data_IF_594849664070
#
_entry.id   IF_594849664070
#
_cell.length_a   1.000
_cell.length_b   1.000
_cell.length_c   1.000
_cell.angle_alpha   90.00
_cell.angle_beta   90.00
_cell.angle_gamma   90.00
#
_symmetry.space_group_name_H-M   'P 1'
#
loop_
_entity.id
_entity.type
_entity.pdbx_description
1 polymer ?
#
# COMPACT_ATOMS: atom_id res chain seq x y z
N UNK A 1 18.34 7.13 7.96
CA UNK A 1 17.98 6.43 7.30
C UNK A 1 17.15 6.78 6.20
N UNK A 2 17.25 6.27 4.98
CA UNK A 2 16.82 6.37 3.69
C UNK A 2 15.26 5.77 4.00
N UNK A 3 13.95 6.81 3.49
CA UNK A 3 12.61 6.59 3.80
C UNK A 3 12.61 5.41 2.63
N UNK A 4 11.74 4.32 2.61
CA UNK A 4 11.74 3.43 1.01
C UNK A 4 9.91 3.58 1.29
N UNK A 5 9.58 4.15 0.16
CA UNK A 5 7.85 4.15 -0.10
C UNK A 5 7.53 3.08 -1.69
N UNK A 6 6.74 2.25 -0.68
CA UNK A 6 6.43 0.83 -1.38
C UNK A 6 5.08 1.34 -2.50
N UNK A 7 4.33 1.24 -3.71
CA UNK A 7 3.39 1.09 -4.40
C UNK A 7 3.04 0.33 -4.83
N UNK A 8 1.88 -0.09 -4.71
CA UNK A 8 1.17 -1.49 -4.89
C UNK A 8 -0.25 -1.21 -5.63
N UNK A 9 -0.28 -1.16 -6.61
CA UNK A 9 -1.70 -0.90 -7.46
C UNK A 9 -2.68 -2.09 -7.39
N UNK A 10 -1.84 -3.54 -6.43
CA UNK A 10 -2.66 -4.71 -6.84
C UNK A 10 -1.90 -5.77 -7.72
N UNK A 11 -2.57 -7.00 -8.09
CA UNK A 11 -1.79 -7.65 -9.18
C UNK A 11 -2.33 -7.60 -10.44
N UNK A 12 -3.39 -7.02 -10.86
CA UNK A 12 -3.40 -6.72 -12.54
C UNK A 12 -2.51 -4.84 -12.02
N UNK A 13 -2.28 -4.73 -11.33
CA UNK A 13 -2.00 -2.59 -11.74
C UNK A 13 -3.55 -2.51 -11.21
N UNK A 14 -3.03 -0.49 -11.23
CA UNK A 14 -4.20 0.27 -11.55
C UNK A 14 -3.18 1.31 -11.80
N UNK A 15 -4.28 1.87 -12.79
CA UNK A 15 -3.92 2.75 -14.09
C UNK A 15 -3.93 3.94 -13.27
N UNK A 16 -4.87 4.58 -12.20
CA UNK A 16 -4.49 5.68 -12.03
C UNK A 16 -3.66 6.50 -10.57
N UNK A 17 -3.64 4.90 -9.92
CA UNK A 17 -2.33 5.17 -9.25
C UNK A 17 -0.86 5.32 -9.55
N UNK A 18 -0.39 4.19 -11.18
CA UNK A 18 0.15 4.59 -11.71
C UNK A 18 0.52 5.78 -12.37
N UNK A 19 -0.50 6.39 -12.85
CA UNK A 19 -0.19 7.91 -13.68
C UNK A 19 0.00 8.34 -12.93
N UNK A 20 -0.68 8.67 -11.65
CA UNK A 20 0.22 9.98 -10.67
C UNK A 20 1.66 9.66 -10.23
N UNK A 21 1.85 8.73 -9.86
CA UNK A 21 2.91 8.31 -9.70
C UNK A 21 4.23 8.78 -10.44
N UNK A 22 3.92 7.85 -12.26
CA UNK A 22 4.62 8.28 -13.11
C UNK A 22 4.78 10.32 -13.52
N UNK A 23 3.78 10.36 -13.13
CA UNK A 23 3.65 12.50 -13.25
C UNK A 23 4.42 12.81 -12.21
N UNK A 24 5.20 12.25 -10.53
CA UNK A 24 5.83 12.99 -9.63
C UNK A 24 6.82 12.15 -9.50
N UNK A 25 7.92 11.33 -10.33
CA UNK A 25 8.81 11.05 -9.76
C UNK A 25 9.94 11.57 -9.67
N UNK A 26 9.91 12.86 -10.15
CA UNK A 26 11.08 14.06 -9.45
C UNK A 26 10.51 14.76 -8.26
N UNK A 27 9.48 14.22 -7.24
CA UNK A 27 9.01 14.37 -5.59
C UNK A 27 10.01 13.50 -5.25
N UNK A 28 9.67 12.17 -5.74
CA UNK A 28 11.28 11.06 -4.84
C UNK A 28 12.60 11.58 -5.00
N UNK A 29 13.13 11.63 -6.32
CA UNK A 29 13.98 12.06 -6.49
C UNK A 29 14.81 13.01 -5.74
N UNK A 30 14.02 14.56 -5.33
CA UNK A 30 14.62 15.70 -4.82
C UNK A 30 14.55 15.35 -3.61
N UNK A 31 13.60 14.32 -2.80
CA UNK A 31 13.62 14.20 -1.28
C UNK A 31 14.47 12.90 -1.06
N UNK A 32 15.04 12.65 -1.79
CA UNK A 32 15.81 11.81 -1.54
C UNK A 32 15.38 10.23 -1.27
N UNK A 33 14.27 9.90 -1.54
CA UNK A 33 13.33 8.78 -1.00
C UNK A 33 13.55 7.72 -2.05
N UNK A 34 13.84 6.20 -1.53
CA UNK A 34 13.67 5.06 -2.62
C UNK A 34 12.19 5.01 -2.63
N UNK A 35 11.86 4.71 -4.19
CA UNK A 35 11.10 4.29 -4.78
C UNK A 35 10.61 2.88 -5.11
N UNK A 36 10.03 1.64 -4.47
CA UNK A 36 9.38 0.45 -4.67
C UNK A 36 8.21 0.47 -5.16
N UNK A 37 8.18 0.04 -6.50
CA UNK A 37 7.14 0.06 -7.40
C UNK A 37 6.45 -0.67 -8.10
N UNK A 38 5.35 -1.66 -8.01
CA UNK A 38 4.93 -2.32 -8.46
C UNK A 38 3.48 -2.09 -9.33
N UNK A 39 4.14 -1.71 -10.64
CA UNK A 39 2.76 -1.44 -11.56
C UNK A 39 1.30 -2.39 -12.30
N UNK A 40 1.94 -3.79 -11.72
CA UNK A 40 1.02 -5.01 -12.46
C UNK A 40 1.55 -4.93 -13.86
N UNK A 41 1.31 -6.48 -14.14
CA UNK A 41 1.71 -6.72 -15.32
C UNK A 41 1.35 -6.00 -16.66
N UNK A 42 -0.19 -5.54 -16.66
CA UNK A 42 -0.53 -4.72 -17.76
C UNK A 42 0.22 -3.29 -18.10
N UNK A 43 0.76 -3.19 -16.95
CA UNK A 43 1.06 -1.62 -16.98
C UNK A 43 3.05 -1.53 -17.16
N UNK A 44 3.36 -3.03 -17.08
CA UNK A 44 5.21 -2.74 -16.75
C UNK A 44 5.95 -2.18 -18.03
N UNK A 45 5.52 -3.11 -19.07
CA UNK A 45 6.47 -2.55 -20.11
C UNK A 45 6.38 -0.87 -20.64
N UNK A 46 4.97 -0.42 -20.06
CA UNK A 46 4.99 1.06 -20.68
C UNK A 46 5.21 2.15 -19.57
N UNK A 47 5.92 1.56 -18.58
CA UNK A 47 6.52 2.41 -17.35
C UNK A 47 8.22 1.94 -17.15
N UNK A 48 8.91 0.84 -17.24
CA UNK A 48 8.98 0.19 -17.32
C UNK A 48 10.08 1.03 -18.68
N UNK A 49 9.78 1.55 -19.61
CA UNK A 49 10.36 1.25 -20.84
C UNK A 49 10.70 3.03 -20.89
N UNK A 50 9.87 3.69 -20.48
CA UNK A 50 9.41 5.27 -20.20
C UNK A 50 10.91 5.96 -18.72
N UNK A 51 10.89 4.63 -18.16
CA UNK A 51 11.80 5.51 -17.28
C UNK A 51 13.02 4.53 -16.41
N UNK A 52 13.23 3.59 -17.14
CA UNK A 52 14.54 2.78 -17.39
C UNK A 52 15.82 3.47 -17.27
N UNK A 53 16.40 3.30 -15.99
CA UNK A 53 17.99 4.42 -15.47
C UNK A 53 17.24 5.96 -15.34
N UNK A 54 15.93 6.37 -14.61
CA UNK A 54 15.60 7.52 -14.78
C UNK A 54 16.22 7.64 -13.46
N UNK A 55 16.20 7.12 -12.17
CA UNK A 55 16.97 6.99 -11.29
C UNK A 55 17.26 5.99 -10.50
N UNK A 56 18.42 5.56 -9.77
CA UNK A 56 18.91 3.98 -9.40
C UNK A 56 18.07 3.99 -7.86
N UNK A 57 17.09 4.65 -7.44
CA UNK A 57 16.33 4.41 -6.37
C UNK A 57 14.88 4.45 -6.40
N UNK A 58 14.73 4.22 -7.58
CA UNK A 58 13.48 3.82 -8.54
C UNK A 58 13.49 2.31 -9.00
N UNK A 59 12.99 1.88 -8.06
CA UNK A 59 12.48 0.24 -8.64
C UNK A 59 11.56 0.27 -9.38
N UNK A 60 11.27 -0.59 -10.55
CA UNK A 60 10.09 -0.61 -10.96
C UNK A 60 10.19 -2.22 -11.41
N UNK A 61 8.30 -3.17 -10.84
CA UNK A 61 8.34 -4.55 -11.55
C UNK A 61 7.01 -4.66 -11.49
N UNK A 62 6.77 -5.32 -12.22
CA UNK A 62 5.49 -5.76 -13.19
C UNK A 62 4.78 -6.56 -10.98
N UNK A 63 5.44 -7.42 -10.79
CA UNK A 63 4.79 -7.86 -10.01
C UNK A 63 5.66 -8.53 -8.92
N UNK A 64 5.91 -8.63 -7.75
CA UNK A 64 6.96 -9.03 -6.42
C UNK A 64 6.26 -10.37 -5.92
N UNK A 65 7.32 -11.70 -6.23
CA UNK A 65 6.52 -13.13 -5.93
C UNK A 65 6.85 -13.25 -3.96
N UNK A 66 7.65 -12.31 -3.74
CA UNK A 66 7.41 -12.12 -1.67
C UNK A 66 7.32 -10.86 -1.22
N UNK A 67 6.07 -10.63 -1.27
CA UNK A 67 5.74 -9.36 -0.98
C UNK A 67 5.73 -9.43 0.61
N UNK A 68 6.22 -10.33 1.50
CA UNK A 68 6.77 -9.91 2.57
C UNK A 68 7.71 -9.56 2.36
N UNK A 69 8.84 -9.61 1.83
CA UNK A 69 9.93 -9.39 2.13
C UNK A 69 10.09 -7.82 1.47
N UNK A 70 9.55 -7.41 0.65
CA UNK A 70 9.54 -5.73 0.40
C UNK A 70 8.91 -4.99 1.46
N UNK A 71 7.51 -5.65 1.88
CA UNK A 71 6.79 -4.95 3.55
C UNK A 71 7.65 -4.56 3.96
N UNK A 72 8.70 -5.78 4.59
CA UNK A 72 9.40 -5.30 5.55
C UNK A 72 10.21 -4.48 5.45
N UNK A 73 10.82 -4.31 4.50
CA UNK A 73 12.18 -2.88 4.01
C UNK A 73 11.18 -1.68 3.78
N UNK A 74 9.81 -1.88 3.59
CA UNK A 74 9.31 -0.60 3.28
C UNK A 74 8.62 0.65 4.59
N UNK A 75 8.87 1.70 4.79
CA UNK A 75 8.72 2.65 5.96
C UNK A 75 7.10 3.53 5.46
N UNK A 76 6.64 3.14 4.33
CA UNK A 76 5.35 3.99 3.97
C UNK A 76 4.79 2.88 2.99
N UNK A 77 3.51 2.58 2.62
CA UNK A 77 2.98 1.56 1.57
C UNK A 77 1.59 2.49 1.23
N UNK A 78 2.31 2.67 -0.32
CA UNK A 78 0.66 3.51 -0.99
C UNK A 78 0.14 2.24 -1.84
N UNK A 79 -1.36 1.70 -1.23
CA UNK A 79 -2.10 0.65 -2.12
C UNK A 79 -3.09 0.88 -2.31
N UNK A 80 -4.10 -0.14 -2.94
CA UNK A 80 -5.45 -0.70 -3.03
C UNK A 80 -6.09 -1.32 -1.59
N UNK A 81 -7.02 -0.60 -1.55
CA UNK A 81 -7.42 -1.47 0.18
C UNK A 81 -8.23 -3.02 0.19
N UNK A 82 -7.85 -4.09 -0.75
CA UNK A 82 -8.19 -5.11 -1.17
C UNK A 82 -7.75 -6.01 0.56
N UNK A 83 -8.63 -7.08 0.81
CA UNK A 83 -8.52 -7.56 2.00
C UNK A 83 -7.29 -8.39 2.54
N UNK A 84 -6.66 -9.11 1.07
CA UNK A 84 -5.22 -9.91 1.80
C UNK A 84 -4.56 -8.94 2.37
N UNK A 85 -4.16 -7.75 1.32
CA UNK A 85 -3.12 -6.78 1.00
C UNK A 85 -3.09 -6.15 2.89
N UNK A 86 -4.57 -5.73 2.85
CA UNK A 86 -4.85 -5.45 4.52
C UNK A 86 -4.23 -6.30 5.81
N UNK A 87 -4.80 -7.30 4.88
CA UNK A 87 -3.85 -8.68 6.41
C UNK A 87 -2.68 -8.31 6.60
N UNK A 88 -1.73 -8.33 5.57
CA UNK A 88 -0.17 -7.98 5.34
C UNK A 88 0.00 -7.06 6.12
N UNK A 89 -0.99 -5.92 5.80
CA UNK A 89 -0.21 -4.91 6.66
C UNK A 89 -0.73 -4.79 7.96
N UNK A 90 -1.51 -5.34 8.34
CA UNK A 90 -1.68 -5.43 9.94
C UNK A 90 -0.93 -6.35 10.33
N UNK A 91 -0.26 -7.20 9.83
CA UNK A 91 0.65 -8.11 9.99
C UNK A 91 2.12 -7.95 10.67
N UNK A 92 2.75 -7.09 9.57
CA UNK A 92 3.40 -6.46 9.64
C UNK A 92 4.17 -4.98 10.08
N UNK A 93 2.77 -4.41 10.40
CA UNK A 93 2.77 -3.40 11.09
C UNK A 93 2.58 -1.87 10.73
N UNK A 94 2.38 -1.87 9.03
CA UNK A 94 2.38 -1.15 8.02
C UNK A 94 1.78 0.76 8.14
N UNK A 95 2.75 1.45 8.04
CA UNK A 95 2.14 2.30 7.61
C UNK A 95 1.56 2.90 6.39
N UNK A 96 0.19 3.14 6.27
CA UNK A 96 -0.28 3.12 4.96
C UNK A 96 -1.01 4.23 4.50
N UNK A 97 -1.09 4.53 3.36
CA UNK A 97 -1.50 5.67 2.80
C UNK A 97 -2.97 4.76 1.44
N UNK A 98 -4.08 3.91 2.11
CA UNK A 98 -4.91 3.54 1.28
C UNK A 98 -6.09 4.24 0.09
N UNK A 99 -6.09 3.90 -1.05
CA UNK A 99 -6.65 4.46 -2.09
C UNK A 99 -8.07 3.41 -2.56
N UNK A 100 -8.67 3.02 -2.45
CA UNK A 100 -9.95 2.43 -2.41
C UNK A 100 -10.34 2.31 -4.10
N UNK A 101 -10.42 1.17 -5.20
CA UNK A 101 -10.95 1.03 -6.11
C UNK A 101 -12.27 1.77 -5.91
N UNK A 102 -13.01 2.38 -7.23
CA UNK A 102 -14.23 2.77 -6.86
C UNK A 102 -15.24 1.65 -7.88
N UNK A 103 -14.38 0.72 -8.75
CA UNK A 103 -14.80 -0.06 -9.45
C UNK A 103 -15.16 -1.24 -9.04
N UNK A 104 -15.51 -1.29 -7.42
CA UNK A 104 -15.87 -3.32 -7.12
C UNK A 104 -16.85 -3.40 -6.82
N UNK A 105 -17.06 -4.65 -6.25
CA UNK A 105 -18.43 -5.13 -6.08
C UNK A 105 -18.94 -4.72 -4.89
N UNK A 106 -19.51 -4.17 -4.05
CA UNK A 106 -20.21 -3.81 -2.93
C UNK A 106 -19.45 -2.64 -2.24
N UNK A 107 -18.70 -2.14 -2.90
CA UNK A 107 -17.88 -0.59 -2.11
C UNK A 107 -16.92 -1.75 -1.53
N UNK A 108 -16.54 -2.86 -1.51
CA UNK A 108 -15.78 -3.42 -0.14
C UNK A 108 -14.54 -2.81 0.22
N UNK A 109 -13.44 -2.06 -0.54
CA UNK A 109 -12.54 -1.67 -0.64
C UNK A 109 -12.80 -0.23 0.41
N UNK A 110 -13.79 0.55 -0.05
CA UNK A 110 -13.94 1.76 0.74
C UNK A 110 -14.53 1.55 1.95
N UNK A 111 -15.33 0.61 2.21
CA UNK A 111 -15.78 -0.20 3.82
C UNK A 111 -14.01 -0.16 4.74
N UNK A 112 -13.49 -1.02 3.78
CA UNK A 112 -12.32 -1.73 4.29
C UNK A 112 -11.16 -0.30 4.64
N UNK A 113 -10.93 0.48 3.87
CA UNK A 113 -10.40 1.37 4.15
C UNK A 113 -10.57 2.73 5.12
N UNK A 114 -12.34 3.26 5.38
CA UNK A 114 -13.00 3.57 6.37
C UNK A 114 -12.83 2.99 7.48
N UNK A 115 -12.84 1.75 7.65
CA UNK A 115 -12.75 0.78 9.14
C UNK A 115 -11.46 1.03 9.52
N UNK A 116 -10.25 1.03 8.58
CA UNK A 116 -9.22 1.63 8.95
C UNK A 116 -8.62 2.80 9.60
N UNK A 117 -9.56 3.49 8.94
CA UNK A 117 -9.16 5.14 9.03
C UNK A 117 -10.02 5.25 9.89
N UNK A 118 -10.90 4.91 10.51
CA UNK A 118 -11.76 5.01 11.82
C UNK A 118 -11.17 4.67 13.13
N UNK A 119 -10.48 3.73 13.23
CA UNK A 119 -9.22 2.93 13.59
C UNK A 119 -7.99 3.86 13.82
N UNK A 120 -7.90 4.86 13.35
CA UNK A 120 -6.61 5.83 13.10
C UNK A 120 -5.20 4.93 12.51
N UNK A 121 -5.53 3.85 11.99
CA UNK A 121 -4.89 2.56 11.05
C UNK A 121 -4.01 3.19 9.76
N UNK A 122 -4.70 3.99 9.51
CA UNK A 122 -4.20 4.46 7.65
C UNK A 122 -4.49 5.52 7.66
N UNK A 123 -4.05 6.55 6.62
CA UNK A 123 -4.47 7.26 5.79
C UNK A 123 -5.10 7.06 4.70
N UNK A 124 -6.69 7.33 4.62
CA UNK A 124 -7.38 7.41 3.26
C UNK A 124 -7.69 8.32 2.32
N UNK A 125 -6.99 8.09 1.17
CA UNK A 125 -7.54 9.23 -0.21
C UNK A 125 -8.34 8.53 -1.31
N UNK A 126 -9.40 9.10 -1.12
CA UNK A 126 -10.49 8.83 -2.35
C UNK A 126 -9.92 8.94 -3.52
N UNK A 127 -10.23 8.05 -4.29
CA UNK A 127 -9.32 8.47 -5.89
C UNK A 127 -9.77 9.17 -6.90
N UNK A 128 -11.11 9.55 -6.49
CA UNK A 128 -11.27 11.01 -7.05
C UNK A 128 -10.40 12.49 -6.24
N UNK A 129 -9.92 12.32 -5.54
CA UNK A 129 -9.44 12.94 -4.77
C UNK A 129 -7.69 13.00 -4.80
N UNK A 130 -6.89 11.93 -5.35
CA UNK A 130 -5.55 11.88 -5.61
C UNK A 130 -4.52 12.39 -5.68
N UNK A 131 -4.87 13.69 -6.95
CA UNK A 131 -4.35 14.52 -7.15
C UNK A 131 -3.68 15.78 -6.06
N UNK A 132 -4.62 15.62 -5.92
CA UNK A 132 -4.78 17.18 -5.03
C UNK A 132 -3.97 16.37 -3.47
N UNK A 133 -4.41 15.25 -3.01
CA UNK A 133 -4.35 15.09 -1.45
C UNK A 133 -2.98 14.11 -1.15
N UNK A 134 -2.53 13.04 -2.31
CA UNK A 134 -1.48 11.84 -2.45
C UNK A 134 -0.24 12.29 -2.08
N UNK A 135 0.14 13.36 -2.58
CA UNK A 135 1.67 14.06 -2.02
C UNK A 135 1.88 14.34 -0.82
N UNK A 136 0.75 15.31 -0.14
CA UNK A 136 0.50 16.06 0.89
C UNK A 136 0.53 14.83 2.09
N UNK A 137 -0.16 13.88 1.78
CA UNK A 137 -0.52 13.10 2.95
C UNK A 137 0.55 12.13 2.78
N UNK A 138 1.36 11.72 1.52
CA UNK A 138 3.10 10.68 1.80
C UNK A 138 4.01 12.02 2.34
N UNK A 139 3.97 13.55 2.39
CA UNK A 139 4.71 14.45 2.88
C UNK A 139 5.32 13.87 4.02
N UNK A 140 3.70 14.62 4.75
CA UNK A 140 3.75 14.13 6.35
C UNK A 140 4.16 13.00 6.76
N UNK A 141 4.08 11.68 5.98
CA UNK A 141 4.56 10.30 6.51
C UNK A 141 6.07 10.17 6.49
N UNK A 142 6.40 10.93 5.25
CA UNK A 142 7.84 10.28 4.89
C UNK A 142 8.78 11.25 5.92
N UNK A 143 7.95 12.49 6.36
CA UNK A 143 9.34 13.75 6.86
C UNK A 143 8.67 13.63 8.46
N UNK A 144 7.81 12.84 9.42
CA UNK A 144 7.87 12.54 10.42
C UNK A 144 8.03 10.58 10.84
N UNK A 145 8.44 10.34 11.73
CA UNK A 145 8.41 9.05 12.11
C UNK A 145 7.59 9.06 13.19
N UNK A 146 7.11 10.16 13.76
CA UNK A 146 6.16 9.86 14.51
C UNK A 146 4.77 9.24 14.58
N UNK A 147 4.13 10.19 12.94
CA UNK A 147 3.77 9.45 12.51
C UNK A 147 3.47 8.38 11.94
N UNK A 148 4.49 7.69 11.18
CA UNK A 148 4.36 6.50 10.51
C UNK A 148 4.33 5.41 12.15
N UNK A 149 5.25 5.51 12.92
CA UNK A 149 4.91 4.80 14.63
C UNK A 149 3.02 4.68 14.74
N UNK A 150 2.83 5.61 14.92
CA UNK A 150 1.24 6.07 15.44
C UNK A 150 0.67 5.19 14.64
N UNK A 151 0.77 5.23 13.04
CA UNK A 151 -0.38 4.28 12.72
C UNK A 151 0.11 3.00 11.95
N UNK A 152 0.95 2.83 12.47
CA UNK A 152 2.18 1.15 12.60
C UNK A 152 1.64 0.89 13.98
N UNK A 153 1.59 1.17 14.78
CA UNK A 153 0.93 0.53 16.13
C UNK A 153 -0.82 0.36 16.01
N UNK A 154 -1.63 1.00 15.64
CA UNK A 154 -2.78 0.99 15.33
C UNK A 154 -3.07 -0.25 14.53
N UNK A 155 -2.30 0.13 13.30
CA UNK A 155 -3.14 -0.97 12.45
C UNK A 155 -2.33 -2.19 12.85
N UNK A 156 -1.42 -2.71 13.63
CA UNK A 156 -0.43 -3.65 14.21
C UNK A 156 -1.92 -4.61 15.40
N UNK A 157 -2.13 -3.59 16.54
CA UNK A 157 -3.40 -3.90 16.93
C UNK A 157 -4.94 -4.59 16.40
N UNK A 158 -5.07 -4.51 15.25
CA UNK A 158 -5.99 -4.94 14.12
C UNK A 158 -5.74 -6.05 14.11
N UNK A 159 -4.48 -6.60 13.66
CA UNK A 159 -4.35 -7.95 13.63
C UNK A 159 -4.31 -9.23 14.43
N UNK A 160 -5.05 -10.34 13.34
CA UNK A 160 -5.57 -11.44 14.28
C UNK A 160 -4.94 -12.58 13.92
N UNK A 161 -3.87 -12.99 15.25
CA UNK A 161 -2.87 -14.34 14.63
C UNK A 161 -3.88 -15.51 14.90
N UNK A 162 -3.12 -16.58 13.88
CA UNK A 162 -3.64 -17.47 14.05
C UNK A 162 -5.19 -17.91 13.36
N UNK A 163 -5.34 -16.87 12.73
CA UNK A 163 -6.69 -16.96 11.99
C UNK A 163 -7.48 -18.59 11.20
N UNK A 164 -6.42 -18.95 10.46
CA UNK A 164 -6.97 -19.95 9.48
C UNK A 164 -6.80 -20.95 10.88
N UNK A 165 -6.68 -21.08 11.81
CA UNK A 165 -6.57 -22.12 13.05
C UNK A 165 -7.67 -22.03 13.43
N UNK A 166 -7.83 -21.16 14.06
CA UNK A 166 -9.90 -20.58 14.51
C UNK A 166 -10.43 -21.05 13.99
N UNK A 167 -10.56 -20.68 11.95
CA UNK A 167 -11.99 -21.21 11.21
C UNK A 167 -11.70 -22.44 11.34
N UNK A 168 -10.45 -23.48 11.31
CA UNK A 168 -10.20 -24.60 11.22
C UNK A 168 -11.07 -25.09 12.76
N UNK A 169 -10.81 -24.58 13.60
CA UNK A 169 -11.79 -24.96 15.29
C UNK A 169 -12.59 -25.13 15.24
N UNK A 170 -13.53 -23.83 14.68
CA UNK A 170 -14.63 -23.44 14.20
C UNK A 170 -15.68 -24.29 13.36
N UNK A 171 -15.07 -24.91 12.37
CA UNK A 171 -15.19 -25.82 11.25
C UNK A 171 -15.78 -26.95 12.32
N UNK A 172 -14.07 -27.92 13.00
CA UNK A 172 -14.87 -28.96 13.70
C UNK A 172 -15.74 -29.13 14.78
N UNK A 173 -15.62 -28.15 15.29
CA UNK A 173 -17.38 -28.05 16.24
C UNK A 173 -18.27 -27.90 15.93
N UNK A 174 -18.36 -27.42 14.24
CA UNK A 174 -20.18 -27.23 13.33
C UNK A 174 -20.00 -28.85 12.96
N UNK A 175 -19.02 -29.65 12.87
CA UNK A 175 -19.07 -30.49 12.15
C UNK A 175 -19.70 -31.75 12.78
N UNK A 176 -19.33 -31.95 13.85
CA UNK A 176 -19.62 -32.95 15.63
C UNK A 176 -21.18 -32.74 15.81
#
# INVERSE_FOLDING_TARGET
>A
SKITVLILGGSLGSKKINEIISLNLAWFKLRNIQLIWQTGELYYDHYVTKYDNYDSKIIIKPFFKSIYEILSISDVVISRSGAIAISEFMALGKSTILIPSPNVSEDHQNKNAEHLKSRKATILVKEKNIEKLLFNELEKLTSSKDKREFLSKNIKKMYVPNASSKIVELIKKISL
#
